data_IF_785708699230
#
_entry.id   IF_785708699230
#
_cell.length_a   1.000
_cell.length_b   1.000
_cell.length_c   1.000
_cell.angle_alpha   90.00
_cell.angle_beta   90.00
_cell.angle_gamma   90.00
#
_symmetry.space_group_name_H-M   'P 1'
#
loop_
_entity.id
_entity.type
_entity.pdbx_description
1 polymer ?
#
# COMPACT_ATOMS: atom_id res chain seq x y z
N UNK A 1 20.96 7.99 -14.73
CA UNK A 1 20.26 8.67 -13.65
C UNK A 1 19.10 7.87 -13.68
N UNK A 2 18.35 6.63 -14.02
CA UNK A 2 16.93 6.24 -13.81
C UNK A 2 16.80 5.11 -12.53
N UNK A 3 17.77 5.05 -11.64
CA UNK A 3 17.75 3.65 -10.70
C UNK A 3 16.54 3.88 -10.20
N UNK A 4 15.72 5.06 -9.75
CA UNK A 4 14.60 5.14 -9.10
C UNK A 4 13.39 5.11 -9.70
N UNK A 5 13.68 5.24 -10.70
CA UNK A 5 12.65 4.46 -11.80
C UNK A 5 11.92 3.49 -11.89
N UNK A 6 13.59 3.02 -12.16
CA UNK A 6 13.89 1.20 -12.48
C UNK A 6 13.34 0.51 -10.97
N UNK A 7 13.51 0.88 -9.73
CA UNK A 7 13.16 0.09 -8.85
C UNK A 7 11.86 0.15 -8.47
N UNK A 8 11.00 1.26 -8.85
CA UNK A 8 9.94 1.85 -8.32
C UNK A 8 9.13 0.77 -9.35
N UNK A 9 9.45 0.67 -10.71
CA UNK A 9 8.77 -0.21 -11.90
C UNK A 9 8.68 -1.82 -11.57
N UNK A 10 10.14 -1.92 -10.93
CA UNK A 10 10.03 -3.15 -10.72
C UNK A 10 9.23 -3.94 -9.15
N UNK A 11 8.93 -2.64 -8.36
CA UNK A 11 8.16 -3.11 -7.15
C UNK A 11 6.78 -3.25 -7.76
N UNK A 12 6.31 -2.18 -8.39
CA UNK A 12 4.50 -2.35 -8.59
C UNK A 12 4.43 -3.18 -9.86
N UNK A 13 5.35 -4.23 -10.29
CA UNK A 13 5.18 -5.47 -11.13
C UNK A 13 5.33 -6.58 -10.07
N UNK A 14 6.24 -6.55 -9.42
CA UNK A 14 6.15 -7.89 -8.18
C UNK A 14 4.93 -8.14 -7.68
N UNK A 15 4.15 -6.73 -7.25
CA UNK A 15 3.86 -6.68 -5.60
C UNK A 15 1.88 -6.57 -6.13
N UNK A 16 1.64 -6.17 -7.82
CA UNK A 16 0.41 -5.55 -8.03
C UNK A 16 0.50 -6.41 -9.20
N UNK A 17 0.80 -5.85 -10.59
CA UNK A 17 0.43 -6.15 -12.28
C UNK A 17 0.85 -7.35 -12.38
N UNK A 18 2.04 -8.25 -11.86
CA UNK A 18 2.10 -9.73 -12.10
C UNK A 18 0.69 -10.81 -11.49
N UNK A 19 -0.34 -10.04 -10.42
CA UNK A 19 -1.15 -10.78 -9.89
C UNK A 19 -2.77 -10.08 -11.01
N UNK A 20 -2.84 -8.95 -11.63
CA UNK A 20 -4.05 -9.10 -13.01
C UNK A 20 -3.56 -9.60 -14.22
N UNK A 21 -4.39 -9.91 -14.55
CA UNK A 21 -4.76 -10.00 -16.13
C UNK A 21 -5.28 -8.53 -16.43
N UNK A 22 -5.23 -7.88 -17.49
CA UNK A 22 -5.30 -6.70 -17.71
C UNK A 22 -5.55 -6.46 -19.08
N UNK A 23 -7.36 -6.35 -19.25
CA UNK A 23 -7.85 -6.08 -20.46
C UNK A 23 -7.67 -4.73 -21.50
N UNK A 24 -7.98 -3.81 -20.63
CA UNK A 24 -8.07 -2.48 -21.01
C UNK A 24 -7.23 -1.32 -19.93
N UNK A 25 -6.77 -0.08 -20.88
CA UNK A 25 -6.07 0.61 -20.27
C UNK A 25 -6.56 1.60 -18.88
N UNK A 26 -7.65 1.51 -18.99
CA UNK A 26 -8.35 2.33 -17.92
C UNK A 26 -8.58 1.46 -16.70
N UNK A 27 -8.20 -0.13 -16.83
CA UNK A 27 -8.17 -1.07 -15.75
C UNK A 27 -6.78 -0.65 -14.85
N UNK A 28 -5.61 -0.67 -15.80
CA UNK A 28 -4.33 -0.26 -16.06
C UNK A 28 -4.40 0.74 -14.66
N UNK A 29 -4.84 1.69 -15.26
CA UNK A 29 -5.11 3.69 -14.29
C UNK A 29 -5.54 3.47 -13.35
N UNK A 30 -6.65 2.57 -13.21
CA UNK A 30 -7.44 2.38 -11.81
C UNK A 30 -6.56 1.19 -10.86
N UNK A 31 -5.84 0.23 -11.64
CA UNK A 31 -4.97 -0.56 -10.54
C UNK A 31 -3.71 0.25 -10.30
N UNK A 32 -3.06 0.98 -11.27
CA UNK A 32 -1.64 2.45 -10.71
C UNK A 32 -2.05 3.24 -9.84
N UNK A 33 -3.38 3.80 -9.73
CA UNK A 33 -4.18 4.86 -8.81
C UNK A 33 -4.20 3.95 -7.20
N UNK A 34 -4.64 2.75 -7.03
CA UNK A 34 -4.84 2.32 -6.12
C UNK A 34 -3.60 2.10 -5.40
N UNK A 35 -2.05 1.28 -6.39
CA UNK A 35 -1.22 0.98 -6.15
C UNK A 35 -0.23 2.17 -5.24
N UNK A 36 -0.55 3.63 -6.17
CA UNK A 36 0.26 4.34 -5.23
C UNK A 36 -0.27 4.88 -4.35
N UNK A 37 -1.98 4.81 -3.83
CA UNK A 37 -2.65 5.53 -2.71
C UNK A 37 -1.97 4.04 -1.83
N UNK A 38 -1.86 2.78 -2.09
CA UNK A 38 -1.28 2.30 -0.90
C UNK A 38 -0.24 2.31 -0.82
N UNK A 39 1.16 2.65 -1.62
CA UNK A 39 2.20 2.55 -1.45
C UNK A 39 2.89 3.77 -0.69
N UNK A 40 2.04 4.85 -1.06
CA UNK A 40 2.56 5.93 -0.42
C UNK A 40 1.75 6.48 0.89
N UNK A 41 0.65 5.22 1.23
CA UNK A 41 0.02 5.71 2.56
C UNK A 41 0.08 4.42 3.49
N UNK A 42 0.12 3.46 3.32
CA UNK A 42 0.23 2.06 4.19
C UNK A 42 1.84 1.23 4.26
N UNK A 43 2.42 1.00 3.07
CA UNK A 43 3.65 0.73 2.95
C UNK A 43 4.57 1.67 3.96
N UNK A 44 5.20 0.52 5.01
CA UNK A 44 6.50 0.49 5.82
C UNK A 44 7.49 1.12 4.92
N UNK A 45 8.30 1.97 5.05
CA UNK A 45 9.26 3.05 3.92
C UNK A 45 10.47 3.36 5.43
N UNK A 46 11.69 2.68 5.17
CA UNK A 46 12.23 2.84 5.79
C UNK A 46 12.96 4.31 6.10
N UNK A 47 13.24 5.22 5.32
CA UNK A 47 13.50 6.78 5.10
C UNK A 47 12.21 7.45 6.12
N UNK A 48 11.44 7.09 6.20
CA UNK A 48 10.61 7.38 7.45
C UNK A 48 10.08 7.05 8.92
N UNK A 49 10.82 5.84 8.93
CA UNK A 49 10.88 4.82 10.28
C UNK A 49 9.71 4.22 10.05
N UNK A 50 9.07 3.80 8.74
CA UNK A 50 7.73 3.13 8.73
C UNK A 50 6.63 3.37 8.29
N UNK A 51 6.71 4.52 8.63
CA UNK A 51 4.99 4.94 9.09
C UNK A 51 4.57 6.39 8.12
N UNK A 52 3.98 5.83 7.27
CA UNK A 52 3.85 6.76 6.06
C UNK A 52 2.58 7.88 6.17
N UNK A 53 1.88 7.25 7.25
CA UNK A 53 0.57 8.36 7.33
C UNK A 53 0.78 8.98 9.26
N UNK A 54 1.62 8.58 10.13
CA UNK A 54 1.58 8.89 11.10
C UNK A 54 0.91 8.36 12.61
N UNK A 55 0.05 7.60 11.54
CA UNK A 55 -0.85 6.75 12.69
C UNK A 55 -0.35 5.60 13.97
N UNK A 56 0.49 5.93 14.75
CA UNK A 56 1.20 5.02 15.44
C UNK A 56 0.03 4.20 15.85
N UNK A 57 -0.03 3.05 16.48
CA UNK A 57 -1.02 1.91 17.17
C UNK A 57 -1.23 3.04 18.61
N UNK A 58 -2.30 2.73 18.99
CA UNK A 58 -2.84 3.89 20.19
C UNK A 58 -1.52 2.91 21.41
N UNK A 59 -1.13 3.84 22.07
CA UNK A 59 0.24 3.55 23.24
C UNK A 59 -0.59 2.01 24.00
N UNK A 60 -1.55 2.12 24.21
CA UNK A 60 -2.24 1.57 25.05
C UNK A 60 -2.81 -0.35 24.76
N UNK A 61 -2.64 -0.18 23.40
CA UNK A 61 -2.89 -1.51 22.58
C UNK A 61 -4.56 -1.69 22.83
N UNK A 62 -5.30 -1.24 23.22
CA UNK A 62 -6.64 -0.91 23.77
C UNK A 62 -7.39 -0.77 22.34
N UNK A 63 -8.77 -0.82 22.21
CA UNK A 63 -9.43 -0.88 20.91
C UNK A 63 -9.27 -2.16 20.28
N UNK A 64 -10.40 -2.28 19.23
CA UNK A 64 -11.17 -3.17 18.72
C UNK A 64 -10.27 -3.21 17.18
N UNK A 65 -9.52 -4.47 16.88
CA UNK A 65 -8.44 -4.74 15.49
C UNK A 65 -9.33 -4.10 14.54
N UNK A 66 -9.56 -3.40 13.16
CA UNK A 66 -9.91 -3.40 12.11
C UNK A 66 -9.29 -3.66 10.72
N UNK A 67 -9.70 -4.37 10.11
CA UNK A 67 -8.85 -4.72 8.83
C UNK A 67 -9.69 -3.94 7.64
N UNK A 68 -8.50 -3.12 7.33
CA UNK A 68 -9.24 -2.20 5.96
C UNK A 68 -8.45 -3.04 4.47
N UNK A 69 -8.96 -3.75 3.61
CA UNK A 69 -8.73 -4.24 2.15
C UNK A 69 -7.92 -3.11 1.51
N UNK A 70 -6.77 -3.36 0.62
CA UNK A 70 -6.65 -2.58 -0.35
C UNK A 70 -6.03 -3.39 -1.18
N UNK A 71 -5.73 -2.60 -2.32
CA UNK A 71 -5.04 -2.92 -3.52
C UNK A 71 -6.02 -3.80 -4.17
N UNK A 72 -7.04 -4.43 -4.43
CA UNK A 72 -8.23 -4.71 -4.64
C UNK A 72 -8.79 -6.37 -3.89
N UNK A 73 -8.17 -5.66 -2.41
CA UNK A 73 -7.73 -7.31 -1.82
C UNK A 73 -6.35 -8.14 -1.28
N UNK A 74 -5.48 -7.56 -2.80
CA UNK A 74 -4.64 -8.17 -2.26
C UNK A 74 -3.50 -8.50 -1.37
N UNK A 75 -3.62 -6.79 -0.94
CA UNK A 75 -3.20 -6.36 0.65
C UNK A 75 -3.99 -6.12 1.79
N UNK A 76 -4.05 -6.54 3.19
CA UNK A 76 -4.55 -5.66 3.90
C UNK A 76 -4.00 -4.93 5.09
N UNK A 77 -4.68 -3.81 5.61
CA UNK A 77 -3.96 -3.38 6.21
C UNK A 77 -4.57 -3.24 7.58
N UNK A 78 -4.37 -3.39 8.87
CA UNK A 78 -4.66 -4.23 10.26
C UNK A 78 -4.01 -2.75 11.21
N UNK A 79 -5.25 -2.54 11.51
CA UNK A 79 -5.23 -1.15 12.13
C UNK A 79 -6.06 -1.13 13.55
N UNK A 80 -5.62 -0.26 14.66
CA UNK A 80 -6.19 -0.26 15.70
C UNK A 80 -7.00 0.92 15.98
N UNK A 81 -8.61 1.19 16.38
CA UNK A 81 -9.23 2.27 16.42
C UNK A 81 -9.24 2.34 17.94
N UNK A 82 -8.99 3.77 18.37
CA UNK A 82 -9.15 4.58 19.42
C UNK A 82 -10.44 4.09 19.84
N UNK A 83 -10.60 3.85 21.16
CA UNK A 83 -12.08 3.75 22.02
C UNK A 83 -12.43 5.28 21.89
#
# INVERSE_FOLDING_TARGET
MNAYAERFIKSIRKECLDWFIIFKEKQLRNIIKEYIHNYNNYRPHQGINGIPNGKYPPENNKGNIKKQSLLFRLHNHHYREAS
#
